data_IF_675306643972
#
_entry.id   IF_675306643972
#
_cell.length_a   1.000
_cell.length_b   1.000
_cell.length_c   1.000
_cell.angle_alpha   90.00
_cell.angle_beta   90.00
_cell.angle_gamma   90.00
#
_symmetry.space_group_name_H-M   'P 1'
#
loop_
_entity.id
_entity.type
_entity.pdbx_description
1 polymer ?
#
# COMPACT_ATOMS: atom_id res chain seq x y z
N UNK A 1 22.34 32.42 9.24
CA UNK A 1 21.86 31.24 8.47
C UNK A 1 22.14 29.85 9.97
N UNK A 2 20.67 29.31 9.95
CA UNK A 2 20.39 28.65 11.17
C UNK A 2 19.54 27.52 9.96
N UNK A 3 20.44 26.13 9.58
CA UNK A 3 20.15 24.99 9.08
C UNK A 3 19.67 23.87 10.18
N UNK A 4 18.35 24.35 10.60
CA UNK A 4 17.47 23.27 11.61
C UNK A 4 17.35 22.53 10.98
N UNK A 5 18.44 21.31 11.06
CA UNK A 5 18.24 20.15 9.94
C UNK A 5 17.34 19.29 11.14
N UNK A 6 16.44 19.87 10.99
CA UNK A 6 15.14 19.05 11.50
C UNK A 6 14.84 17.70 10.69
N UNK A 7 15.38 16.77 11.21
CA UNK A 7 15.49 14.96 10.92
C UNK A 7 13.78 14.99 10.94
N UNK A 8 13.39 15.14 9.82
CA UNK A 8 11.63 15.03 10.01
C UNK A 8 11.73 13.99 8.53
N UNK A 9 12.28 12.62 9.27
CA UNK A 9 12.36 11.20 8.68
C UNK A 9 10.92 10.66 8.91
N UNK A 10 9.94 10.93 7.90
CA UNK A 10 8.62 10.33 7.98
C UNK A 10 8.78 9.11 7.87
N UNK A 11 8.30 8.06 8.76
CA UNK A 11 9.19 6.65 8.61
C UNK A 11 8.65 5.95 7.54
N UNK A 12 8.52 5.66 6.55
CA UNK A 12 7.74 5.07 5.37
C UNK A 12 8.29 3.95 5.46
N UNK A 13 9.53 3.17 5.77
CA UNK A 13 9.94 2.30 6.22
C UNK A 13 9.56 1.40 7.06
N UNK A 14 9.23 1.86 7.98
CA UNK A 14 8.72 1.54 9.36
C UNK A 14 7.10 1.01 9.06
N UNK A 15 6.40 1.88 8.63
CA UNK A 15 4.96 1.82 7.83
C UNK A 15 5.04 0.63 6.75
N UNK A 16 6.05 0.63 5.86
CA UNK A 16 5.89 -0.93 5.07
C UNK A 16 6.30 -1.77 5.50
N UNK A 17 6.95 -1.81 6.52
CA UNK A 17 7.06 -3.64 7.09
C UNK A 17 5.89 -3.82 7.73
N UNK A 18 5.38 -2.58 8.56
CA UNK A 18 4.24 -2.64 9.45
C UNK A 18 3.12 -3.50 8.56
N UNK A 19 2.85 -2.76 8.02
CA UNK A 19 1.94 -3.06 6.27
C UNK A 19 2.28 -4.58 5.92
N UNK A 20 3.71 -4.75 5.58
CA UNK A 20 3.53 -5.91 4.78
C UNK A 20 3.62 -7.22 6.09
N UNK A 21 4.11 -6.90 7.30
CA UNK A 21 3.99 -8.05 7.78
C UNK A 21 2.49 -8.32 8.40
N UNK A 22 1.94 -6.90 8.64
CA UNK A 22 0.36 -7.61 8.94
C UNK A 22 -0.51 -8.35 8.04
N UNK A 23 -0.56 -7.66 6.70
CA UNK A 23 -1.07 -8.24 5.34
C UNK A 23 -0.36 -9.92 5.67
N UNK A 24 1.01 -10.07 5.58
CA UNK A 24 1.41 -11.40 5.52
C UNK A 24 0.89 -12.42 6.26
N UNK A 25 0.22 -12.05 8.21
CA UNK A 25 0.12 -12.54 8.95
C UNK A 25 -1.30 -13.09 8.63
N UNK A 26 -2.14 -12.09 7.75
CA UNK A 26 -3.67 -12.03 7.24
C UNK A 26 -3.32 -13.18 6.11
N UNK A 27 -2.57 -12.84 5.33
CA UNK A 27 -2.38 -14.73 4.32
C UNK A 27 -2.35 -16.06 5.07
N UNK A 28 -1.61 -16.07 6.54
CA UNK A 28 -1.89 -17.06 6.92
C UNK A 28 -2.90 -17.68 7.82
N UNK A 29 -3.84 -17.03 7.72
CA UNK A 29 -5.22 -16.97 8.83
C UNK A 29 -6.30 -16.90 8.14
N UNK A 30 -6.48 -16.27 6.60
CA UNK A 30 -7.63 -15.93 6.60
C UNK A 30 -6.77 -15.43 4.81
N UNK A 31 -7.25 -16.47 3.98
CA UNK A 31 -6.55 -16.26 2.35
C UNK A 31 -7.67 -15.11 1.80
N UNK A 32 -8.78 -15.64 2.05
CA UNK A 32 -9.66 -14.40 1.16
C UNK A 32 -9.87 -13.28 1.33
N UNK A 33 -9.61 -12.81 3.11
CA UNK A 33 -9.67 -11.18 3.50
C UNK A 33 -8.19 -10.58 3.32
N UNK A 34 -7.41 -11.41 3.35
CA UNK A 34 -5.79 -11.10 2.92
C UNK A 34 -5.66 -10.54 1.35
N UNK A 35 -6.18 -11.18 0.01
CA UNK A 35 -6.21 -10.94 -0.87
C UNK A 35 -7.46 -9.89 -1.00
N UNK A 36 -8.55 -9.69 -1.05
CA UNK A 36 -8.74 -9.24 -1.13
C UNK A 36 -8.87 -7.48 -0.09
N UNK A 37 -8.07 -7.47 0.74
CA UNK A 37 -7.79 -6.17 1.14
C UNK A 37 -6.21 -6.13 0.62
N UNK A 38 -5.05 -7.03 -0.36
CA UNK A 38 -4.25 -6.37 -1.16
C UNK A 38 -4.75 -5.76 -2.32
N UNK A 39 -5.99 -5.84 -3.01
CA UNK A 39 -6.53 -5.24 -4.10
C UNK A 39 -6.99 -4.25 -3.48
N UNK A 40 -7.89 -3.60 -2.76
CA UNK A 40 -8.55 -3.17 -2.12
C UNK A 40 -7.56 -1.70 -1.74
N UNK A 41 -6.17 -1.92 -0.77
CA UNK A 41 -5.06 -0.81 -0.79
C UNK A 41 -4.61 -0.44 -1.80
N UNK A 42 -4.69 -1.07 -2.28
CA UNK A 42 -4.01 -0.32 -3.91
C UNK A 42 -5.13 0.08 -4.68
N UNK A 43 -6.20 0.13 -5.03
CA UNK A 43 -7.17 0.47 -5.60
C UNK A 43 -7.68 1.94 -4.74
N UNK A 44 -7.89 2.16 -3.69
CA UNK A 44 -7.76 3.35 -2.64
C UNK A 44 -6.37 4.04 -2.57
N UNK A 45 -5.64 3.64 -2.69
CA UNK A 45 -4.49 4.40 -2.15
C UNK A 45 -4.24 5.08 -3.93
N UNK A 46 -4.72 4.43 -5.24
CA UNK A 46 -4.24 5.00 -6.68
C UNK A 46 -5.72 5.62 -6.42
N UNK A 47 -6.76 5.90 -6.08
CA UNK A 47 -8.14 6.79 -6.36
C UNK A 47 -7.72 8.52 -5.40
N UNK A 48 -6.71 7.68 -4.30
CA UNK A 48 -6.72 9.10 -3.18
C UNK A 48 -5.12 9.62 -4.19
N UNK A 49 -4.57 9.01 -4.75
CA UNK A 49 -3.20 9.79 -5.57
C UNK A 49 -3.60 10.52 -6.54
N UNK A 50 -4.65 9.86 -7.44
CA UNK A 50 -5.52 10.53 -8.60
C UNK A 50 -6.05 11.56 -8.10
N UNK A 51 -6.80 11.60 -7.40
CA UNK A 51 -7.64 12.72 -6.86
C UNK A 51 -6.71 14.32 -6.35
N UNK A 52 -5.67 13.56 -5.51
CA UNK A 52 -4.55 14.45 -5.42
C UNK A 52 -3.76 15.37 -6.05
N UNK A 53 -3.20 14.63 -7.39
CA UNK A 53 -2.88 14.69 -8.13
C UNK A 53 -4.16 15.57 -9.14
N UNK A 54 -5.18 15.45 -9.40
CA UNK A 54 -6.12 16.44 -9.79
C UNK A 54 -6.09 17.83 -9.27
N UNK A 55 -6.59 17.66 -7.88
CA UNK A 55 -6.42 18.35 -7.14
C UNK A 55 -5.09 19.33 -7.08
N UNK A 56 -3.78 18.68 -7.44
CA UNK A 56 -2.46 20.00 -7.17
C UNK A 56 -2.60 20.53 -8.87
N UNK A 57 -3.63 20.55 -9.77
CA UNK A 57 -3.41 20.86 -11.16
C UNK A 57 -4.25 21.95 -10.86
N UNK A 58 -5.53 22.13 -10.58
CA UNK A 58 -6.50 23.26 -9.89
C UNK A 58 -6.01 24.29 -9.34
N UNK A 59 -5.33 23.89 -8.02
CA UNK A 59 -4.62 24.89 -7.53
C UNK A 59 -3.65 24.05 -6.76
N UNK A 60 -2.69 24.58 -6.19
CA UNK A 60 -1.18 24.25 -5.57
C UNK A 60 -1.31 23.73 -4.25
N UNK A 61 -1.61 22.41 -3.93
CA UNK A 61 -2.12 22.08 -3.03
C UNK A 61 -0.98 22.19 -1.88
N UNK A 62 0.40 22.07 -2.20
CA UNK A 62 1.40 22.36 -1.22
C UNK A 62 1.90 20.84 -0.47
N UNK A 63 1.74 19.64 -1.16
CA UNK A 63 1.45 18.58 -0.63
C UNK A 63 3.22 17.85 -0.44
N UNK A 64 3.28 17.72 0.30
CA UNK A 64 4.63 17.19 1.20
C UNK A 64 5.51 15.75 -0.06
N UNK A 65 6.68 15.90 -0.39
CA UNK A 65 7.01 15.20 -1.64
C UNK A 65 6.95 13.74 -0.58
N UNK A 66 6.86 13.47 1.04
CA UNK A 66 6.74 12.47 1.20
C UNK A 66 5.24 11.60 1.08
N UNK A 67 4.11 12.10 0.66
CA UNK A 67 2.93 11.68 0.33
C UNK A 67 2.84 10.68 -0.99
N UNK A 68 3.05 11.15 -2.00
CA UNK A 68 3.33 10.47 -3.02
C UNK A 68 3.86 8.81 -2.90
N UNK A 69 5.15 8.90 -2.12
CA UNK A 69 6.33 8.34 -1.79
C UNK A 69 5.47 6.60 -0.73
N UNK A 70 4.49 7.55 -0.03
CA UNK A 70 3.55 6.68 0.77
C UNK A 70 2.23 5.93 -0.42
N UNK A 71 2.23 6.44 -0.90
CA UNK A 71 1.15 6.39 -1.86
C UNK A 71 1.45 5.29 -2.84
N UNK A 72 2.45 4.82 -3.35
CA UNK A 72 3.12 4.05 -3.98
C UNK A 72 3.74 2.73 -3.15
N UNK A 73 4.44 3.17 -2.09
CA UNK A 73 4.16 1.58 -1.21
C UNK A 73 3.18 1.28 -0.96
N UNK A 74 1.91 2.09 -0.75
CA UNK A 74 0.82 1.09 -0.31
C UNK A 74 0.06 0.61 -1.50
N UNK A 75 0.67 1.10 -2.44
CA UNK A 75 0.31 0.29 -3.92
C UNK A 75 1.04 -1.01 -4.10
N UNK A 76 2.32 -0.83 -3.85
CA UNK A 76 3.18 -1.85 -4.10
C UNK A 76 3.44 -2.84 -3.40
N UNK A 77 3.35 -2.64 -1.71
CA UNK A 77 3.44 -3.65 -0.98
C UNK A 77 2.40 -5.03 -1.03
N UNK A 78 1.06 -4.34 -1.22
CA UNK A 78 0.09 -5.63 -1.34
C UNK A 78 -0.41 -6.14 -2.29
N UNK A 79 0.15 -5.34 -3.38
CA UNK A 79 0.41 -6.29 -4.94
C UNK A 79 1.60 -7.21 -5.04
N UNK A 80 3.11 -6.74 -4.23
CA UNK A 80 3.54 -7.55 -4.33
C UNK A 80 3.41 -8.90 -3.01
N UNK A 81 2.63 -8.71 -2.08
CA UNK A 81 2.37 -9.80 -1.23
C UNK A 81 1.28 -10.55 -1.96
N UNK A 82 0.16 -9.91 -2.61
CA UNK A 82 -0.94 -10.51 -3.99
C UNK A 82 -0.22 -11.40 -4.79
N UNK A 83 0.99 -11.34 -5.20
CA UNK A 83 1.81 -11.88 -6.44
C UNK A 83 2.64 -13.01 -5.87
N UNK A 84 3.26 -13.09 -4.94
CA UNK A 84 4.00 -13.42 -3.94
C UNK A 84 3.14 -15.14 -3.62
N UNK A 85 2.31 -14.68 -2.34
CA UNK A 85 1.50 -15.53 -1.83
C UNK A 85 0.36 -16.17 -2.72
N UNK A 86 -0.10 -15.39 -3.91
CA UNK A 86 -0.89 -15.95 -5.01
C UNK A 86 0.06 -17.16 -5.70
N UNK A 87 0.89 -16.90 -6.31
CA UNK A 87 2.22 -17.52 -6.58
C UNK A 87 2.39 -19.39 -6.00
N UNK A 88 1.94 -18.99 -4.81
CA UNK A 88 2.69 -19.92 -3.43
C UNK A 88 1.58 -20.93 -3.74
N UNK A 89 -0.03 -20.24 -3.64
CA UNK A 89 -1.11 -21.10 -3.80
C UNK A 89 -1.39 -21.64 -5.08
N UNK A 90 -0.88 -21.37 -6.66
CA UNK A 90 -1.21 -21.33 -7.52
C UNK A 90 -2.25 -20.58 -7.59
N UNK A 91 -2.61 -19.27 -7.77
CA UNK A 91 -3.78 -19.00 -7.54
C UNK A 91 -5.04 -19.49 -7.12
N UNK A 92 -4.56 -21.02 -6.56
CA UNK A 92 -6.64 -21.77 -6.01
C UNK A 92 -6.61 -21.35 -4.65
N UNK A 93 -7.10 -20.29 -4.71
CA UNK A 93 -7.73 -19.53 -3.50
C UNK A 93 -8.88 -20.94 -3.07
N UNK A 94 -8.68 -20.78 -1.48
CA UNK A 94 -9.91 -21.71 -0.88
C UNK A 94 -11.37 -21.09 -0.86
N UNK A 95 -11.24 -19.78 -1.75
CA UNK A 95 -12.90 -19.22 -1.73
C UNK A 95 -13.13 -19.39 -3.22
N UNK A 96 -11.88 -19.69 -4.00
CA UNK A 96 -12.15 -20.07 -5.71
C UNK A 96 -12.87 -21.47 -6.15
N UNK A 97 -12.32 -22.42 -5.03
CA UNK A 97 -12.76 -23.78 -5.28
C UNK A 97 -14.40 -23.89 -5.07
N UNK A 98 -14.84 -24.00 -6.11
CA UNK A 98 -15.97 -24.02 -6.27
C UNK A 98 -16.58 -25.83 -5.08
N UNK A 99 -16.93 -25.54 -4.17
CA UNK A 99 -18.01 -26.65 -3.35
C UNK A 99 -18.76 -27.74 -4.68
#
# INVERSE_FOLDING_TARGET
MNSGKGSNNFPLFKIGIVLGLTLSCLWLTQDYFASFLCLLIPMLALTLMAISFIAEFFEKSNLPYWYYRLMWLMVLIPLALLLIFGSISQMQFDWTKAH
#
